data_IF_937956866956
#
_entry.id   IF_937956866956
#
_cell.length_a   1.000
_cell.length_b   1.000
_cell.length_c   1.000
_cell.angle_alpha   90.00
_cell.angle_beta   90.00
_cell.angle_gamma   90.00
#
_symmetry.space_group_name_H-M   'P 1'
#
loop_
_entity.id
_entity.type
_entity.pdbx_description
1 polymer ?
#
# COMPACT_ATOMS: atom_id res chain seq x y z
N UNK A 1 -8.72 5.71 -14.40
CA UNK A 1 -9.63 5.25 -13.47
C UNK A 1 -9.87 3.72 -13.51
N UNK A 2 -9.63 3.02 -12.69
CA UNK A 2 -9.36 1.11 -12.06
C UNK A 2 -10.86 0.83 -12.20
N UNK A 3 -11.53 -0.17 -12.59
CA UNK A 3 -12.95 -0.75 -12.61
C UNK A 3 -12.52 -1.44 -10.85
N UNK A 4 -13.11 -1.86 -10.71
CA UNK A 4 -12.76 -2.62 -9.32
C UNK A 4 -14.25 -3.62 -8.91
N UNK A 5 -13.27 -4.40 -8.87
CA UNK A 5 -14.38 -6.17 -8.61
C UNK A 5 -14.11 -6.41 -7.06
N UNK A 6 -15.35 -7.34 -6.74
CA UNK A 6 -15.30 -7.86 -5.43
C UNK A 6 -15.01 -9.64 -5.64
N UNK A 7 -14.19 -10.00 -4.62
CA UNK A 7 -13.87 -11.24 -4.05
C UNK A 7 -13.83 -11.60 -2.81
N UNK A 8 -14.40 -12.98 -2.73
CA UNK A 8 -14.23 -13.38 -1.17
C UNK A 8 -13.28 -13.97 -0.63
N UNK A 9 -12.90 -13.30 0.98
CA UNK A 9 -11.71 -13.55 1.30
C UNK A 9 -12.22 -14.66 2.50
N UNK A 10 -11.13 -15.35 3.46
CA UNK A 10 -11.40 -15.74 4.85
C UNK A 10 -11.67 -14.58 5.70
N UNK A 11 -12.56 -15.17 6.60
CA UNK A 11 -13.18 -14.26 7.77
C UNK A 11 -11.65 -13.86 8.58
N UNK A 12 -11.02 -15.07 9.12
CA UNK A 12 -9.90 -13.97 10.05
C UNK A 12 -8.99 -13.40 9.29
N UNK A 13 -8.93 -13.15 7.90
CA UNK A 13 -8.01 -12.35 7.16
C UNK A 13 -8.69 -11.13 7.09
N UNK A 14 -10.21 -10.98 7.11
CA UNK A 14 -10.70 -9.88 6.71
C UNK A 14 -10.92 -9.26 8.46
N UNK A 15 -10.85 -10.28 8.91
CA UNK A 15 -11.01 -9.25 10.66
C UNK A 15 -9.85 -8.55 11.05
N UNK A 16 -7.69 -9.41 10.77
CA UNK A 16 -6.82 -8.97 10.93
C UNK A 16 -7.05 -7.51 9.95
N UNK A 17 -7.15 -7.59 8.48
CA UNK A 17 -7.41 -6.62 7.50
C UNK A 17 -7.94 -5.37 8.04
N UNK A 18 -9.40 -5.36 8.73
CA UNK A 18 -10.14 -4.13 9.40
C UNK A 18 -9.17 -3.82 10.55
N UNK A 19 -8.28 -4.26 11.18
CA UNK A 19 -7.95 -4.04 12.66
C UNK A 19 -7.11 -3.08 12.44
N UNK A 20 -5.41 -3.69 10.94
CA UNK A 20 -4.99 -2.89 10.93
C UNK A 20 -5.02 -1.48 9.84
N UNK A 21 -6.19 -1.80 9.61
CA UNK A 21 -6.78 -1.06 8.07
C UNK A 21 -7.28 0.62 9.24
N UNK A 22 -7.58 0.28 10.50
CA UNK A 22 -7.89 1.53 11.51
C UNK A 22 -6.39 1.86 12.02
N UNK A 23 -5.73 0.91 12.30
CA UNK A 23 -4.70 2.10 12.96
C UNK A 23 -3.86 2.63 11.72
N UNK A 24 -3.90 2.06 10.34
CA UNK A 24 -3.23 2.70 9.36
C UNK A 24 -4.00 3.66 8.49
N UNK A 25 -4.90 4.25 8.80
CA UNK A 25 -5.60 4.81 8.35
C UNK A 25 -5.88 4.82 7.14
N UNK A 26 -6.09 3.49 6.37
CA UNK A 26 -7.03 2.90 5.04
C UNK A 26 -8.41 2.35 5.38
N UNK A 27 -9.08 2.43 4.12
CA UNK A 27 -10.55 1.20 3.95
C UNK A 27 -9.79 -0.15 3.91
N UNK A 28 -10.79 -1.05 4.35
CA UNK A 28 -10.46 -2.21 4.73
C UNK A 28 -9.92 -2.95 3.32
N UNK A 29 -10.65 -2.44 2.60
CA UNK A 29 -10.20 -2.64 0.86
C UNK A 29 -8.66 -2.29 0.54
N UNK A 30 -8.71 -1.28 0.95
CA UNK A 30 -6.94 -0.62 0.78
C UNK A 30 -6.33 -1.74 1.30
N UNK A 31 -6.73 -1.98 2.63
CA UNK A 31 -5.68 -2.72 3.52
C UNK A 31 -5.18 -3.74 2.64
N UNK A 32 -6.31 -4.67 2.26
CA UNK A 32 -5.67 -6.29 1.53
C UNK A 32 -5.40 -6.10 0.32
N UNK A 33 -5.35 -4.90 -0.66
CA UNK A 33 -4.85 -4.42 -1.69
C UNK A 33 -3.29 -4.20 -1.45
N UNK A 34 -2.97 -3.75 -0.36
CA UNK A 34 -1.91 -3.33 0.09
C UNK A 34 -0.90 -4.32 0.58
N UNK A 35 -1.73 -5.16 1.49
CA UNK A 35 -0.96 -6.38 1.07
C UNK A 35 -1.14 -7.50 0.43
N UNK A 36 -1.64 -8.08 -0.85
CA UNK A 36 -1.30 -8.28 -2.37
C UNK A 36 -0.55 -7.73 -2.64
N UNK A 37 -0.31 -6.29 -3.11
CA UNK A 37 0.78 -5.59 -4.06
C UNK A 37 2.07 -5.89 -2.79
N UNK A 38 2.45 -6.07 -1.62
CA UNK A 38 3.67 -6.47 -0.73
C UNK A 38 3.73 -8.18 -1.08
N UNK A 39 3.08 -8.66 -0.97
CA UNK A 39 3.23 -10.22 -1.04
C UNK A 39 3.09 -10.63 -2.35
N UNK A 40 2.44 -9.82 -3.51
CA UNK A 40 2.93 -9.87 -5.16
C UNK A 40 4.96 -9.84 -5.57
N UNK A 41 4.78 -8.30 -4.88
CA UNK A 41 6.09 -7.97 -5.10
C UNK A 41 7.29 -9.11 -4.66
N UNK A 42 6.91 -9.48 -3.27
CA UNK A 42 7.68 -10.19 -2.51
C UNK A 42 8.13 -11.80 -3.09
N UNK A 43 6.98 -12.05 -4.20
CA UNK A 43 7.07 -13.14 -4.40
C UNK A 43 7.77 -13.15 -5.91
N UNK A 44 7.70 -12.14 -6.50
CA UNK A 44 8.71 -11.82 -8.00
C UNK A 44 9.97 -11.09 -7.88
N UNK A 45 10.61 -10.87 -6.28
CA UNK A 45 11.43 -10.32 -5.65
C UNK A 45 12.13 -11.37 -4.19
N UNK A 46 11.98 -12.26 -4.29
CA UNK A 46 11.94 -13.60 -2.92
C UNK A 46 13.62 -13.05 -2.74
N UNK A 47 14.74 -12.25 -3.27
CA UNK A 47 15.90 -11.96 -2.51
C UNK A 47 15.80 -10.73 -1.85
N UNK A 48 14.56 -10.23 -1.72
CA UNK A 48 14.32 -8.62 -1.39
C UNK A 48 13.49 -8.90 0.04
N UNK A 49 14.58 -8.38 0.71
CA UNK A 49 13.54 -8.47 2.38
C UNK A 49 11.87 -7.55 2.57
N UNK A 50 11.12 -8.39 3.08
CA UNK A 50 9.84 -7.71 2.91
C UNK A 50 9.46 -6.25 3.25
N UNK A 51 10.25 -6.19 4.41
CA UNK A 51 10.15 -5.27 4.93
C UNK A 51 10.74 -3.46 3.82
N UNK A 52 11.72 -3.91 3.35
CA UNK A 52 12.14 -3.19 1.83
C UNK A 52 10.79 -3.09 1.06
N UNK A 53 10.23 -4.01 0.70
CA UNK A 53 9.60 -4.06 -0.19
C UNK A 53 8.29 -2.95 -0.14
N UNK A 54 8.04 -3.62 1.65
CA UNK A 54 6.43 -2.42 1.99
C UNK A 54 6.71 -1.23 2.05
N UNK A 55 7.94 -0.73 2.42
CA UNK A 55 8.46 0.74 2.55
C UNK A 55 8.55 1.38 1.15
N UNK A 56 9.24 0.58 -0.08
CA UNK A 56 9.10 0.73 -1.34
C UNK A 56 7.81 1.50 -1.67
N UNK A 57 6.74 0.65 -1.39
CA UNK A 57 5.45 0.73 -2.19
C UNK A 57 4.68 1.91 -1.59
N UNK A 58 4.64 1.87 0.37
CA UNK A 58 4.31 3.33 0.76
C UNK A 58 4.74 4.28 0.33
N UNK A 59 6.26 4.60 0.09
CA UNK A 59 6.76 5.90 -0.71
C UNK A 59 6.04 5.84 -1.71
N UNK A 60 5.65 4.73 -2.95
CA UNK A 60 5.21 5.03 -4.29
C UNK A 60 3.65 5.74 -3.89
N UNK A 61 3.40 5.17 -2.91
CA UNK A 61 1.51 5.86 -2.50
C UNK A 61 1.46 6.83 -1.90
N UNK A 62 2.62 7.40 -1.54
CA UNK A 62 2.38 8.84 -1.01
C UNK A 62 1.94 9.53 -1.57
N UNK A 63 0.99 10.59 -1.64
CA UNK A 63 1.64 11.93 -2.44
C UNK A 63 2.60 12.97 -2.54
N UNK A 64 2.97 12.98 -3.70
CA UNK A 64 4.26 13.95 -3.68
C UNK A 64 4.18 15.28 -4.12
N UNK A 65 3.51 16.16 -2.87
CA UNK A 65 3.40 17.25 -3.27
C UNK A 65 4.01 18.01 -2.45
N UNK A 66 4.01 17.25 -2.73
CA UNK A 66 4.27 17.87 -2.92
C UNK A 66 5.57 17.98 -2.46
N UNK A 67 5.04 17.40 -2.78
CA UNK A 67 5.74 17.62 -2.90
C UNK A 67 6.38 18.71 -2.77
N UNK A 68 5.71 18.36 -2.42
CA UNK A 68 5.75 18.80 -3.05
C UNK A 68 6.63 18.98 -2.88
N UNK A 69 6.81 19.43 -2.95
CA UNK A 69 7.16 19.64 -2.24
C UNK A 69 8.35 19.61 -2.55
N UNK A 70 8.10 19.35 -2.29
CA UNK A 70 8.45 20.03 -2.66
C UNK A 70 8.96 19.55 -3.30
N UNK A 71 8.71 19.84 -3.46
CA UNK A 71 9.09 20.53 -4.03
C UNK A 71 9.62 20.67 -4.30
N UNK A 72 9.21 20.82 -3.99
CA UNK A 72 9.43 21.40 -4.33
C UNK A 72 9.90 21.40 -4.62
N UNK A 73 9.73 21.67 -3.90
CA UNK A 73 10.02 22.15 -4.56
C UNK A 73 9.78 22.22 -5.27
N UNK A 74 9.52 22.38 -4.88
CA UNK A 74 9.32 22.60 -5.65
C UNK A 74 9.94 22.76 -6.06
N UNK A 75 9.45 23.48 -5.81
CA UNK A 75 9.64 22.91 -6.49
C UNK A 75 9.52 23.06 -6.85
N UNK A 76 9.25 23.73 -6.86
CA UNK A 76 9.27 23.97 -7.39
C UNK A 76 9.83 24.28 -7.44
N UNK A 77 9.32 24.31 -6.80
CA UNK A 77 9.51 24.38 -7.02
C UNK A 77 9.74 24.03 -7.68
#
# INVERSE_FOLDING_TARGET
MTASTSIRIDQTLYDQARADAMVEHRSISGQVEYWARVGRAALDNPDLPVAFIAESLASMAEPHDDATAFIARSRRA
#
